data_IF_216630396045
#
_entry.id   IF_216630396045
#
_cell.length_a   1.000
_cell.length_b   1.000
_cell.length_c   1.000
_cell.angle_alpha   90.00
_cell.angle_beta   90.00
_cell.angle_gamma   90.00
#
_symmetry.space_group_name_H-M   'P 1'
#
loop_
_entity.id
_entity.type
_entity.pdbx_description
1 polymer ?
#
# COMPACT_ATOMS: atom_id res chain seq x y z
N UNK A 1 -3.73 -20.51 -6.78
CA UNK A 1 -3.61 -19.40 -6.01
C UNK A 1 -2.76 -20.23 -5.04
N UNK A 2 -1.35 -19.30 -4.40
CA UNK A 2 -0.35 -19.42 -3.70
C UNK A 2 -1.24 -18.88 -2.66
N UNK A 3 -0.56 -19.56 -0.92
CA UNK A 3 -0.92 -19.42 0.33
C UNK A 3 -0.21 -17.93 0.45
N UNK A 4 0.69 -17.06 -0.49
CA UNK A 4 1.58 -16.27 -0.13
C UNK A 4 0.60 -15.16 -0.82
N UNK A 5 0.07 -15.31 -2.48
CA UNK A 5 -1.32 -14.74 -2.77
C UNK A 5 -2.57 -14.39 -2.20
N UNK A 6 -2.67 -15.48 -1.35
CA UNK A 6 -3.86 -15.28 -0.38
C UNK A 6 -3.65 -14.16 0.66
N UNK A 7 -2.25 -14.08 1.38
CA UNK A 7 -1.73 -13.26 2.15
C UNK A 7 -2.00 -11.93 1.79
N UNK A 8 -1.06 -11.79 0.24
CA UNK A 8 -1.54 -10.38 0.31
C UNK A 8 -2.33 -9.97 -0.30
N UNK A 9 -3.80 -10.56 -0.82
CA UNK A 9 -4.74 -10.18 -1.17
C UNK A 9 -5.80 -9.93 0.18
N UNK A 10 -5.73 -10.19 1.36
CA UNK A 10 -5.80 -10.15 2.57
C UNK A 10 -5.39 -8.60 3.21
N UNK A 11 -4.10 -8.70 3.06
CA UNK A 11 -3.60 -7.10 3.51
C UNK A 11 -3.98 -6.11 2.34
N UNK A 12 -4.15 -6.05 1.49
CA UNK A 12 -4.73 -5.38 0.30
C UNK A 12 -5.93 -4.95 0.43
N UNK A 13 -6.79 -6.13 0.87
CA UNK A 13 -8.42 -5.59 1.54
C UNK A 13 -8.54 -5.22 2.70
N UNK A 14 -7.20 -5.73 3.90
CA UNK A 14 -7.81 -4.84 4.83
C UNK A 14 -6.86 -3.04 5.26
N UNK A 15 -6.03 -2.98 4.22
CA UNK A 15 -5.60 -1.19 3.67
C UNK A 15 -6.89 -0.31 3.01
N UNK A 16 -7.75 -1.59 2.26
CA UNK A 16 -8.60 -0.98 1.49
C UNK A 16 -9.89 -0.52 2.34
N UNK A 17 -10.30 -1.38 3.08
CA UNK A 17 -11.18 -1.09 4.18
C UNK A 17 -10.64 -0.02 5.25
N UNK A 18 -9.60 0.19 5.48
CA UNK A 18 -9.14 0.58 6.32
C UNK A 18 -8.62 2.66 6.23
N UNK A 19 -8.40 2.09 4.26
CA UNK A 19 -8.37 3.99 3.78
C UNK A 19 -9.93 4.27 3.53
N UNK A 20 -11.05 3.55 3.56
CA UNK A 20 -12.15 4.27 3.04
C UNK A 20 -12.47 5.07 4.27
N UNK A 21 -13.24 6.37 3.76
CA UNK A 21 -12.93 7.65 4.26
C UNK A 21 -11.90 8.41 5.00
N UNK A 22 -10.77 8.08 4.91
CA UNK A 22 -9.41 8.37 5.64
C UNK A 22 -9.51 10.00 4.60
N UNK A 23 -8.86 10.73 4.85
CA UNK A 23 -8.32 11.72 4.71
C UNK A 23 -6.92 11.53 3.88
N UNK A 24 -6.19 12.40 2.88
CA UNK A 24 -4.92 11.57 2.24
C UNK A 24 -4.00 11.75 3.17
N UNK A 25 -4.00 12.46 3.88
CA UNK A 25 -2.59 12.69 5.25
C UNK A 25 -2.91 11.49 5.74
N UNK A 26 -3.62 10.86 5.63
CA UNK A 26 -3.79 9.33 6.47
C UNK A 26 -3.29 8.53 5.81
N UNK A 27 -3.71 8.44 4.67
CA UNK A 27 -3.28 7.44 3.41
C UNK A 27 -1.86 6.64 3.84
N UNK A 28 -0.80 7.92 3.74
CA UNK A 28 0.83 7.52 3.78
C UNK A 28 0.76 6.74 4.48
N UNK A 29 0.48 7.10 6.08
CA UNK A 29 0.65 6.30 6.99
C UNK A 29 0.55 4.74 7.16
N UNK A 30 -0.95 4.84 6.98
CA UNK A 30 -1.17 3.34 6.69
C UNK A 30 -0.64 2.49 5.47
N UNK A 31 -0.34 2.88 4.32
CA UNK A 31 0.24 2.43 3.47
C UNK A 31 1.78 1.62 4.67
N UNK A 32 2.63 2.78 5.07
CA UNK A 32 3.40 2.15 5.70
C UNK A 32 3.59 1.24 6.67
N UNK A 33 1.76 1.34 7.58
CA UNK A 33 1.80 0.27 8.39
C UNK A 33 1.63 -1.09 8.01
N UNK A 34 0.89 -1.37 6.48
CA UNK A 34 0.76 -2.53 5.95
C UNK A 34 1.76 -3.25 5.64
N UNK A 35 2.68 -2.48 4.90
CA UNK A 35 4.12 -2.57 4.64
C UNK A 35 4.77 -3.61 5.26
N UNK A 36 4.91 -2.47 7.12
CA UNK A 36 5.33 -3.51 8.20
C UNK A 36 4.72 -4.63 8.15
N UNK A 37 3.68 -4.30 8.42
CA UNK A 37 2.56 -5.58 8.63
C UNK A 37 2.77 -6.91 7.67
N UNK A 38 3.27 -6.81 6.50
CA UNK A 38 3.80 -7.59 5.41
C UNK A 38 4.85 -7.90 5.28
N UNK A 39 5.89 -7.25 5.51
CA UNK A 39 7.56 -7.87 6.20
C UNK A 39 7.26 -8.82 7.21
N UNK A 40 6.91 -8.12 8.67
CA UNK A 40 6.81 -9.36 9.32
C UNK A 40 6.36 -10.30 8.97
N UNK A 41 5.35 -10.66 8.78
CA UNK A 41 4.56 -11.88 7.78
C UNK A 41 5.36 -12.62 6.74
N UNK A 42 6.51 -12.16 6.13
CA UNK A 42 7.41 -12.59 5.41
C UNK A 42 6.72 -12.10 4.01
N UNK A 43 6.27 -11.32 3.85
CA UNK A 43 5.69 -10.57 2.73
C UNK A 43 6.10 -9.44 1.95
N UNK A 44 6.99 -9.51 0.83
CA UNK A 44 7.24 -8.84 0.13
C UNK A 44 6.19 -7.81 -0.68
N UNK A 45 5.46 -6.67 -0.71
CA UNK A 45 5.19 -5.76 -1.46
C UNK A 45 6.06 -5.52 -2.77
N UNK A 46 5.46 -5.54 -3.90
CA UNK A 46 6.15 -5.44 -5.28
C UNK A 46 5.95 -3.50 -5.33
N UNK A 47 6.53 -3.23 -6.37
CA UNK A 47 6.23 -2.12 -6.72
C UNK A 47 5.09 -2.03 -7.73
N UNK A 48 4.56 -3.19 -8.29
CA UNK A 48 3.20 -3.49 -8.95
C UNK A 48 2.11 -3.93 -7.84
N UNK A 49 2.65 -4.09 -6.87
CA UNK A 49 1.14 -4.19 -5.68
C UNK A 49 1.05 -3.10 -4.90
N UNK A 50 1.90 -2.68 -4.92
CA UNK A 50 1.57 -0.51 -4.26
C UNK A 50 0.89 -0.09 -5.22
N UNK A 51 1.58 0.13 -6.23
CA UNK A 51 0.69 -0.01 -7.86
C UNK A 51 -0.58 -0.08 -7.87
N UNK A 52 -1.29 -1.02 -7.25
CA UNK A 52 -2.15 -1.63 -7.43
C UNK A 52 -2.99 -1.07 -5.95
N UNK A 53 -2.32 -0.99 -5.06
CA UNK A 53 -3.09 -0.38 -3.80
C UNK A 53 -3.43 1.07 -4.52
N UNK A 54 -2.07 2.16 -4.51
CA UNK A 54 -2.27 3.37 -5.17
C UNK A 54 -3.45 3.31 -6.31
N UNK A 55 -3.84 2.72 -7.62
CA UNK A 55 -4.55 2.87 -8.07
C UNK A 55 -5.74 2.33 -7.83
N UNK A 56 -6.06 1.40 -6.87
CA UNK A 56 -7.40 1.30 -6.21
C UNK A 56 -8.13 2.95 -5.29
N UNK A 57 -6.76 3.54 -5.32
CA UNK A 57 -7.16 4.92 -4.32
C UNK A 57 -7.15 6.25 -5.19
N UNK A 58 -6.77 5.92 -6.48
CA UNK A 58 -6.55 7.53 -7.57
C UNK A 58 -8.01 7.97 -7.38
N UNK A 59 -8.54 8.24 -6.90
CA UNK A 59 -9.70 8.83 -6.62
C UNK A 59 -9.70 9.91 -5.25
N UNK A 60 -8.82 9.42 -4.58
CA UNK A 60 -8.58 9.69 -2.95
C UNK A 60 -7.12 10.70 -3.19
N UNK A 61 -6.07 10.05 -3.45
CA UNK A 61 -4.56 10.85 -3.25
C UNK A 61 -4.46 12.16 -3.97
N UNK A 62 -4.08 13.29 -3.14
CA UNK A 62 -3.76 14.77 -4.19
C UNK A 62 -2.61 14.41 -5.07
N UNK A 63 -2.35 15.49 -6.11
CA UNK A 63 -1.15 15.57 -6.99
C UNK A 63 0.17 15.57 -6.58
N UNK A 64 0.29 16.77 -5.26
CA UNK A 64 1.16 16.41 -4.34
C UNK A 64 1.74 14.68 -3.76
N UNK A 65 1.01 14.28 -3.49
CA UNK A 65 0.99 12.78 -2.99
C UNK A 65 1.25 11.87 -4.00
N UNK A 66 0.49 11.97 -5.11
CA UNK A 66 1.17 10.87 -6.35
C UNK A 66 2.59 11.58 -6.27
N UNK A 67 3.27 12.66 -6.15
CA UNK A 67 4.48 13.02 -6.92
C UNK A 67 5.53 12.15 -5.64
N UNK A 68 5.06 12.44 -4.61
CA UNK A 68 5.75 11.53 -3.34
C UNK A 68 5.64 10.14 -3.56
N UNK A 69 4.69 9.66 -3.82
CA UNK A 69 4.67 8.18 -3.95
C UNK A 69 6.17 7.48 -4.40
N UNK A 70 7.04 7.90 -5.61
CA UNK A 70 8.04 7.04 -5.93
C UNK A 70 9.21 7.23 -5.09
N UNK A 71 9.29 8.22 -4.14
CA UNK A 71 10.20 8.51 -2.94
C UNK A 71 9.86 7.14 -2.32
N UNK A 72 8.62 7.36 -1.24
CA UNK A 72 7.75 6.88 -0.69
C UNK A 72 8.29 5.55 -1.13
N UNK A 73 8.16 4.23 -2.04
CA UNK A 73 8.17 3.33 -2.21
C UNK A 73 9.91 2.88 -2.44
N UNK A 74 10.44 3.62 -2.78
CA UNK A 74 12.32 3.66 -2.36
C UNK A 74 12.35 3.51 -1.22
N UNK A 75 11.86 4.63 -0.44
CA UNK A 75 11.89 3.88 1.41
C UNK A 75 11.20 2.74 1.96
N UNK A 76 10.45 2.16 1.26
CA UNK A 76 10.01 0.79 1.67
C UNK A 76 11.05 0.05 1.10
N UNK A 77 12.00 0.23 0.26
CA UNK A 77 12.91 -0.94 0.05
C UNK A 77 12.26 -1.86 -1.22
N UNK A 78 11.15 -1.62 -1.41
CA UNK A 78 10.53 -2.18 -2.86
C UNK A 78 11.63 -1.90 -4.13
N UNK A 79 12.28 -2.99 -4.17
CA UNK A 79 12.74 -2.91 -5.44
C UNK A 79 12.60 -4.25 -6.28
#
# INVERSE_FOLDING_TARGET
MSELDFRKQLLLNEFKTLSQGKKNDEIIPLLFAINDKAKKSGITFTKEDCQLVINSMSGQLSEKELRLLPELLSLLNMN
#
